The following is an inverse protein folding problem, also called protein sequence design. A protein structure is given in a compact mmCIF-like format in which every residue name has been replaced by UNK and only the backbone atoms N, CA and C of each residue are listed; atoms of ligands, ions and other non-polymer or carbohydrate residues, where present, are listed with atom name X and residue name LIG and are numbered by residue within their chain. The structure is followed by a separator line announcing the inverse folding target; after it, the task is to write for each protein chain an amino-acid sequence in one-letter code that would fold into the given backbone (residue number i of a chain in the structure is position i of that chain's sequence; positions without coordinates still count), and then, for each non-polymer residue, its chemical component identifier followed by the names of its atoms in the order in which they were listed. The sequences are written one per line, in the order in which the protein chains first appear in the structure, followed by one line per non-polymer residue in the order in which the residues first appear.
data_IF_378394073617
#
_entry.id   IF_378394073617
#
_cell.length_a   1.000
_cell.length_b   1.000
_cell.length_c   1.000
_cell.angle_alpha   90.00
_cell.angle_beta   90.00
_cell.angle_gamma   90.00
#
_symmetry.space_group_name_H-M   'P 1'
#
loop_
_entity.id
_entity.type
_entity.pdbx_description
1 polymer ?
#
# COMPACT_ATOMS: atom_id res chain seq x y z
N UNK A 1 -14.89 -12.95 -13.70
CA UNK A 1 -15.30 -12.04 -13.09
C UNK A 1 -13.93 -11.63 -11.99
N UNK A 2 -13.72 -10.55 -11.86
CA UNK A 2 -12.96 -9.50 -10.92
C UNK A 2 -13.30 -10.36 -9.55
N UNK A 3 -11.99 -10.92 -8.83
CA UNK A 3 -12.58 -11.07 -7.40
C UNK A 3 -11.81 -10.28 -6.51
N UNK A 4 -11.86 -9.87 -5.88
CA UNK A 4 -11.37 -9.08 -5.08
C UNK A 4 -11.38 -9.25 -3.43
N UNK A 5 -10.37 -9.45 -2.93
CA UNK A 5 -9.91 -9.71 -1.82
C UNK A 5 -8.34 -9.19 -0.86
N UNK A 6 -8.92 -9.79 0.50
CA UNK A 6 -7.89 -8.73 1.34
C UNK A 6 -7.21 -9.65 1.86
N UNK A 7 -6.10 -8.86 2.32
CA UNK A 7 -5.23 -9.68 3.63
C UNK A 7 -4.68 -8.90 4.09
N UNK A 8 -5.04 -9.51 5.99
CA UNK A 8 -5.19 -8.82 6.88
C UNK A 8 -4.74 -9.35 8.64
N UNK A 9 -4.55 -9.11 9.53
CA UNK A 9 -4.38 -9.11 10.87
C UNK A 9 -5.68 -10.24 11.59
N UNK A 10 -5.61 -10.80 12.36
CA UNK A 10 -6.92 -11.67 12.73
C UNK A 10 -7.99 -10.24 13.66
N UNK A 11 -8.73 -10.47 13.80
CA UNK A 11 -9.50 -9.44 14.12
C UNK A 11 -9.50 -8.45 13.66
N UNK A 12 -8.82 -7.77 12.40
CA UNK A 12 -8.99 -6.60 11.70
C UNK A 12 -10.10 -6.30 11.43
N UNK A 13 -10.87 -4.55 11.67
CA UNK A 13 -12.08 -4.12 11.18
C UNK A 13 -11.89 -2.95 10.63
N UNK A 14 -10.94 -2.33 9.93
CA UNK A 14 -10.81 -1.53 9.38
C UNK A 14 -9.53 -2.13 8.08
N UNK A 15 -10.35 -2.80 7.19
CA UNK A 15 -9.87 -3.15 5.95
C UNK A 15 -9.33 -1.88 4.93
N UNK A 16 -8.18 -1.50 4.75
CA UNK A 16 -7.98 -0.32 3.97
C UNK A 16 -7.64 -0.37 2.60
N UNK A 17 -6.88 -1.92 2.51
CA UNK A 17 -6.46 -2.04 0.94
C UNK A 17 -7.32 -3.84 0.38
N UNK A 18 -7.41 -4.09 -0.89
CA UNK A 18 -7.26 -5.09 -1.36
C UNK A 18 -7.04 -5.22 -2.75
N UNK A 19 -7.33 -6.44 -3.40
CA UNK A 19 -6.57 -6.37 -4.32
C UNK A 19 -6.89 -7.39 -5.38
N UNK A 20 -6.95 -7.97 -6.80
CA UNK A 20 -7.62 -8.84 -7.72
C UNK A 20 -6.57 -8.79 -8.59
N UNK A 21 -6.50 -9.73 -9.41
CA UNK A 21 -6.00 -10.17 -11.05
C UNK A 21 -6.70 -10.71 -11.66
N UNK A 22 -6.49 -10.55 -12.46
CA UNK A 22 -7.27 -10.97 -13.83
C UNK A 22 -5.95 -11.37 -15.15
N UNK A 23 -6.01 -12.80 -15.39
CA UNK A 23 -4.95 -13.61 -16.58
C UNK A 23 -5.55 -13.53 -17.45
N UNK A 24 -5.20 -13.11 -18.78
CA UNK A 24 -5.66 -13.63 -19.87
C UNK A 24 -4.11 -14.59 -20.41
N UNK A 25 -4.35 -14.95 -21.65
CA UNK A 25 -3.33 -15.80 -22.45
C UNK A 25 -1.73 -14.79 -22.41
N UNK A 26 -2.17 -13.44 -23.00
CA UNK A 26 -0.60 -12.56 -23.11
C UNK A 26 -0.43 -11.08 -22.46
N UNK A 27 -1.43 -11.54 -21.23
CA UNK A 27 -1.74 -10.23 -20.44
C UNK A 27 -2.15 -10.53 -18.94
N UNK A 28 -1.97 -9.96 -18.39
CA UNK A 28 -2.49 -10.14 -16.91
C UNK A 28 -2.81 -8.36 -16.24
N UNK A 29 -3.87 -8.07 -15.91
CA UNK A 29 -4.78 -6.85 -15.33
C UNK A 29 -4.05 -6.88 -13.43
N UNK A 30 -3.03 -6.65 -12.86
CA UNK A 30 -3.27 -6.76 -11.45
C UNK A 30 -3.78 -5.67 -10.66
N UNK A 31 -4.52 -5.12 -9.89
CA UNK A 31 -5.36 -4.32 -9.42
C UNK A 31 -5.14 -4.11 -7.98
N UNK A 32 -4.98 -2.69 -7.56
CA UNK A 32 -4.95 -2.64 -6.00
C UNK A 32 -6.08 -1.38 -5.80
N UNK A 33 -6.65 -1.99 -4.95
CA UNK A 33 -7.89 -0.97 -3.98
C UNK A 33 -7.33 -0.40 -3.03
N UNK A 34 -7.46 0.98 -2.77
CA UNK A 34 -7.52 1.42 -1.69
C UNK A 34 -8.98 1.97 -1.32
N UNK A 35 -9.63 1.85 -0.08
CA UNK A 35 -10.36 2.57 0.67
C UNK A 35 -10.82 4.02 0.41
N UNK A 36 -11.63 4.10 -0.49
CA UNK A 36 -11.51 5.46 -0.72
C UNK A 36 -12.46 6.32 0.14
N UNK A 37 -11.80 6.92 1.24
CA UNK A 37 -12.40 7.47 2.30
C UNK A 37 -12.05 8.87 1.85
N UNK A 38 -11.95 9.30 0.84
CA UNK A 38 -11.66 11.32 0.58
C UNK A 38 -13.14 11.08 -0.04
N UNK A 39 -13.48 10.08 -0.95
CA UNK A 39 -15.13 10.01 -1.77
C UNK A 39 -15.92 10.57 -0.52
N UNK A 40 -16.40 9.83 0.48
CA UNK A 40 -16.92 10.19 1.63
C UNK A 40 -16.70 11.21 2.50
N UNK A 41 -15.40 12.33 2.68
CA UNK A 41 -15.31 13.26 3.23
C UNK A 41 -15.75 13.86 2.52
N UNK A 42 -16.05 13.97 0.75
CA UNK A 42 -16.04 14.87 0.47
C UNK A 42 -18.06 15.19 0.14
N UNK A 43 -18.30 13.64 -0.17
CA UNK A 43 -19.95 13.75 -0.67
C UNK A 43 -20.75 14.03 1.00
N UNK A 44 -19.81 13.65 2.33
CA UNK A 44 -20.90 14.38 3.66
C UNK A 44 -20.74 15.27 4.40
N UNK A 45 -19.32 16.33 3.49
CA UNK A 45 -18.92 17.41 3.83
C UNK A 45 -17.83 17.61 5.11
N UNK A 46 -17.44 16.13 5.38
CA UNK A 46 -16.76 16.28 6.52
C UNK A 46 -15.31 16.69 6.71
N UNK A 47 -14.93 17.23 5.76
CA UNK A 47 -13.11 18.24 5.58
C UNK A 47 -13.33 19.64 6.89
N UNK A 48 -14.54 20.10 7.51
CA UNK A 48 -14.31 21.06 8.11
C UNK A 48 -14.78 20.58 9.42
N UNK A 49 -15.22 19.28 9.23
CA UNK A 49 -15.45 18.00 11.05
C UNK A 49 -14.24 17.61 11.44
N UNK A 50 -13.43 17.31 10.74
CA UNK A 50 -12.58 16.63 10.95
C UNK A 50 -11.91 16.54 12.07
N UNK A 51 -11.33 15.69 12.64
CA UNK A 51 -11.09 15.71 14.55
C UNK A 51 -9.42 16.25 14.21
N UNK A 52 -8.37 16.77 14.94
CA UNK A 52 -7.30 16.99 15.27
C UNK A 52 -6.76 15.64 15.59
N UNK A 53 -6.90 13.96 15.23
CA UNK A 53 -6.29 12.98 15.09
C UNK A 53 -5.79 12.59 13.82
N UNK A 54 -4.34 12.55 13.72
CA UNK A 54 -3.25 12.55 12.45
C UNK A 54 -3.25 10.54 12.32
N UNK A 55 -3.68 9.83 13.20
CA UNK A 55 -3.61 8.40 13.46
C UNK A 55 -4.56 8.14 14.17
N UNK A 56 -4.81 6.66 13.78
CA UNK A 56 -5.24 5.43 14.67
C UNK A 56 -4.39 5.47 15.79
N UNK A 57 -4.24 5.04 17.21
CA UNK A 57 -3.63 4.69 18.01
C UNK A 57 -4.40 3.34 18.92
N UNK A 58 -3.65 2.38 18.45
CA UNK A 58 -3.85 1.19 19.15
C UNK A 58 -3.07 0.79 20.46
N UNK A 59 -3.97 0.75 21.58
CA UNK A 59 -3.57 0.37 22.94
C UNK A 59 -3.45 -1.33 22.84
N UNK A 60 -2.77 -1.58 24.04
CA UNK A 60 -3.59 -3.01 24.56
C UNK A 60 -4.79 -3.75 24.55
N UNK A 61 -5.26 -2.63 25.18
CA UNK A 61 -6.74 -2.72 25.82
C UNK A 61 -7.72 -2.35 24.56
N UNK A 62 -7.41 -1.25 24.08
CA UNK A 62 -8.38 -0.40 23.06
C UNK A 62 -7.75 -0.20 21.87
N UNK A 63 -8.94 0.04 20.66
CA UNK A 63 -8.16 1.00 19.37
C UNK A 63 -8.96 2.32 19.89
N UNK A 64 -8.39 3.40 19.61
CA UNK A 64 -8.57 4.85 19.58
C UNK A 64 -8.31 5.30 17.78
N UNK A 65 -9.50 5.33 17.07
CA UNK A 65 -9.37 5.65 16.11
C UNK A 65 -9.32 6.74 15.27
N UNK A 66 -9.11 6.84 14.41
CA UNK A 66 -8.92 8.19 13.34
C UNK A 66 -9.85 9.23 13.08
N UNK A 67 -11.02 7.80 12.57
CA UNK A 67 -12.11 8.28 12.12
C UNK A 67 -12.93 7.72 13.11
N UNK A 68 -14.66 8.52 13.29
CA UNK A 68 -15.49 7.56 13.28
C UNK A 68 -15.69 6.19 13.31
N UNK A 69 -15.92 5.38 14.39
CA UNK A 69 -16.17 3.92 14.03
C UNK A 69 -17.35 3.38 12.79
N UNK A 70 -18.15 4.51 12.78
CA UNK A 70 -19.03 4.43 11.80
C UNK A 70 -18.59 4.63 9.99
N UNK A 71 -17.76 5.54 9.95
CA UNK A 71 -16.64 5.76 8.49
C UNK A 71 -15.83 4.43 8.63
N UNK A 72 -14.85 4.57 10.19
CA UNK A 72 -13.35 2.99 10.04
C UNK A 72 -13.98 1.78 9.44
N UNK A 73 -14.96 1.66 10.44
CA UNK A 73 -14.90 -0.09 10.32
C UNK A 73 -16.84 -0.71 9.47
N UNK A 74 -17.43 0.14 9.05
CA UNK A 74 -18.42 0.34 8.40
C UNK A 74 -18.60 0.37 7.10
N UNK A 75 -18.36 1.85 6.98
CA UNK A 75 -18.92 2.58 5.92
C UNK A 75 -17.02 2.34 4.33
N UNK A 76 -16.37 2.73 5.09
CA UNK A 76 -14.95 2.70 4.45
C UNK A 76 -14.45 1.42 4.53
N UNK A 77 -14.45 0.73 5.47
CA UNK A 77 -13.86 -0.89 5.47
C UNK A 77 -13.87 -1.82 4.06
N UNK A 78 -13.05 -2.39 3.61
CA UNK A 78 -13.07 -3.44 2.24
C UNK A 78 -13.77 -4.63 2.97
N UNK A 79 -14.70 -4.67 3.76
CA UNK A 79 -15.67 -5.90 4.49
C UNK A 79 -16.07 -6.74 3.15
N UNK A 80 -16.23 -8.17 3.82
CA UNK A 80 -16.36 -9.32 2.68
C UNK A 80 -18.04 -9.34 2.34
N UNK A 81 -18.48 -9.73 1.26
CA UNK A 81 -19.86 -9.19 0.56
C UNK A 81 -20.59 -8.11 0.50
N UNK A 82 -19.27 -7.03 0.63
CA UNK A 82 -20.26 -5.74 0.75
C UNK A 82 -19.47 -5.11 -0.58
N UNK A 83 -20.39 -3.74 -0.75
CA UNK A 83 -19.92 -3.21 -2.18
C UNK A 83 -18.81 -1.75 -0.98
N UNK A 84 -18.01 -1.18 -1.81
CA UNK A 84 -17.41 0.01 -1.18
C UNK A 84 -16.94 0.74 -2.58
N UNK A 85 -16.57 2.17 -2.16
CA UNK A 85 -16.08 3.11 -3.37
C UNK A 85 -14.32 2.45 -2.87
N UNK A 86 -13.40 2.51 -3.72
CA UNK A 86 -11.89 2.27 -3.63
C UNK A 86 -11.77 3.67 -4.88
N UNK A 87 -10.49 3.63 -4.43
CA UNK A 87 -9.24 4.04 -5.22
C UNK A 87 -8.37 3.41 -5.69
N UNK A 88 -8.26 3.09 -6.99
CA UNK A 88 -8.09 2.18 -7.93
C UNK A 88 -6.67 2.19 -8.82
N UNK A 89 -5.45 1.49 -8.59
CA UNK A 89 -4.02 1.27 -9.67
C UNK A 89 -4.61 0.00 -10.50
N UNK A 90 -4.54 0.03 -11.07
CA UNK A 90 -4.62 -1.36 -12.44
C UNK A 90 -3.50 -1.09 -13.23
N UNK A 91 -2.57 -1.73 -12.61
CA UNK A 91 -1.41 -2.17 -13.27
C UNK A 91 -1.39 -3.54 -14.73
N UNK A 92 -1.34 -2.82 -16.07
CA UNK A 92 -1.16 -3.67 -17.20
C UNK A 92 -0.04 -4.41 -17.45
N UNK A 93 0.10 -5.75 -17.44
CA UNK A 93 1.44 -6.43 -17.57
C UNK A 93 1.24 -7.32 -18.27
N UNK A 94 2.02 -7.18 -19.40
CA UNK A 94 2.69 -8.37 -20.16
C UNK A 94 3.21 -9.48 -19.65
N UNK A 95 2.78 -10.72 -20.13
CA UNK A 95 3.03 -11.64 -19.68
C UNK A 95 4.48 -12.43 -19.87
N UNK A 96 4.62 -12.18 -21.25
CA UNK A 96 5.81 -12.74 -22.00
C UNK A 96 7.15 -12.33 -21.46
N UNK A 97 6.91 -11.14 -21.59
CA UNK A 97 8.06 -10.36 -20.74
C UNK A 97 8.21 -10.05 -19.37
N UNK A 98 7.15 -9.57 -19.14
CA UNK A 98 7.06 -9.90 -17.35
C UNK A 98 7.47 -7.56 -17.42
N UNK A 99 6.80 -7.36 -18.10
CA UNK A 99 6.54 -5.79 -17.48
C UNK A 99 5.87 -4.96 -17.90
N UNK A 100 5.60 -4.32 -17.14
CA UNK A 100 4.49 -3.21 -17.22
C UNK A 100 4.43 -2.10 -18.29
N UNK A 101 3.15 -2.68 -19.31
CA UNK A 101 2.93 -1.74 -20.38
C UNK A 101 2.44 -0.51 -20.10
N UNK A 102 1.47 -0.33 -18.91
CA UNK A 102 0.93 0.64 -18.39
C UNK A 102 0.29 0.43 -17.18
N UNK A 103 -0.78 2.09 -16.41
CA UNK A 103 -0.89 1.82 -15.35
C UNK A 103 -2.27 3.14 -15.57
N UNK A 104 -3.25 2.48 -14.58
CA UNK A 104 -4.24 3.40 -14.53
C UNK A 104 -5.11 3.69 -13.44
N UNK A 105 -4.90 4.89 -12.69
CA UNK A 105 -5.78 5.37 -11.42
C UNK A 105 -7.34 5.45 -12.07
N UNK A 106 -8.13 5.01 -11.30
CA UNK A 106 -9.50 5.16 -11.39
C UNK A 106 -10.52 4.99 -9.78
N UNK A 107 -11.50 5.81 -9.74
CA UNK A 107 -12.51 5.63 -8.48
C UNK A 107 -13.47 4.34 -9.17
N UNK A 108 -13.32 3.48 -8.13
CA UNK A 108 -14.28 2.12 -8.83
C UNK A 108 -15.23 1.68 -7.49
N UNK A 109 -15.95 1.39 -7.82
CA UNK A 109 -17.21 0.42 -6.73
C UNK A 109 -16.77 -1.10 -6.79
N UNK A 110 -16.14 -1.76 -5.85
CA UNK A 110 -15.75 -3.11 -5.81
C UNK A 110 -16.84 -3.62 -4.98
N UNK A 111 -16.62 -5.20 -5.12
CA UNK A 111 -17.64 -5.82 -4.30
C UNK A 111 -16.68 -7.39 -4.13
N UNK A 112 -16.20 -6.71 -2.73
CA UNK A 112 -15.20 -7.63 -1.77
C UNK A 112 -15.67 -9.12 -1.73
N UNK A 113 -14.61 -9.93 -2.29
CA UNK A 113 -15.27 -11.45 -2.25
C UNK A 113 -15.05 -12.47 -1.00
N UNK A 114 -13.99 -11.59 -0.18
CA UNK A 114 -13.28 -12.79 0.72
C UNK A 114 -12.51 -11.36 1.54
N UNK A 115 -11.98 -11.88 2.79
CA UNK A 115 -11.48 -11.39 3.75
C UNK A 115 -10.48 -12.46 4.75
N UNK A 116 -9.32 -12.53 3.48
CA UNK A 116 -8.47 -13.44 4.25
C UNK A 116 -7.49 -12.69 5.59
N UNK A 117 -6.84 -13.84 6.41
CA UNK A 117 -6.13 -13.74 7.70
C UNK A 117 -4.73 -13.91 6.87
N UNK A 118 -3.56 -13.15 7.33
CA UNK A 118 -2.08 -13.40 7.09
C UNK A 118 -1.68 -14.72 7.88
N UNK A 119 -0.58 -15.55 6.91
CA UNK A 119 -0.26 -17.06 7.18
C UNK A 119 -1.27 -17.63 7.08
N UNK A 120 -2.35 -18.02 6.53
CA UNK A 120 -3.36 -18.95 6.49
C UNK A 120 -3.81 -19.75 5.74
N UNK A 121 -3.53 -21.33 6.11
CA UNK A 121 -3.92 -22.36 4.73
C UNK A 121 -4.50 -21.78 3.74
N UNK A 122 -5.87 -21.15 3.88
CA UNK A 122 -6.90 -20.70 3.08
C UNK A 122 -6.58 -19.96 1.81
N UNK A 123 -5.57 -18.59 2.09
CA UNK A 123 -5.47 -17.59 1.00
C UNK A 123 -3.83 -18.42 0.54
N UNK A 124 -3.26 -19.70 0.73
CA UNK A 124 -2.11 -20.10 0.12
C UNK A 124 -2.88 -21.19 -1.11
N UNK A 125 -3.75 -21.87 -0.18
CA UNK A 125 -4.71 -22.67 -1.59
C UNK A 125 -5.62 -21.82 -2.29
N UNK A 126 -5.37 -20.28 -2.48
CA UNK A 126 -6.62 -19.88 -3.39
C UNK A 126 -5.54 -19.62 -5.12
N UNK A 127 -6.61 -20.42 -5.79
CA UNK A 127 -5.78 -19.85 -7.27
C UNK A 127 -5.63 -18.43 -7.36
N UNK A 128 -6.13 -17.46 -7.59
CA UNK A 128 -6.16 -16.11 -7.60
C UNK A 128 -4.61 -15.45 -7.04
N UNK A 129 -4.81 -15.82 -5.69
CA UNK A 129 -3.59 -15.13 -4.68
C UNK A 129 -1.85 -16.09 -5.44
N UNK A 130 -2.05 -16.85 -5.43
CA UNK A 130 -1.11 -17.85 -5.95
C UNK A 130 -0.35 -17.01 -7.40
N UNK A 131 -1.36 -17.23 -8.36
CA UNK A 131 -0.93 -16.30 -9.39
C UNK A 131 -0.47 -15.23 -9.25
N UNK A 132 -1.18 -14.23 -8.39
CA UNK A 132 -0.83 -13.25 -7.77
C UNK A 132 0.57 -13.18 -7.62
N UNK A 133 1.19 -13.69 -6.36
CA UNK A 133 1.81 -14.66 -5.69
C UNK A 133 3.40 -14.43 -6.61
N UNK A 134 3.05 -15.45 -7.66
CA UNK A 134 4.27 -16.27 -8.95
C UNK A 134 4.27 -14.83 -9.39
N UNK A 135 3.50 -14.12 -10.25
CA UNK A 135 3.61 -12.84 -11.01
C UNK A 135 4.02 -12.14 -9.76
N UNK A 136 4.05 -11.70 -9.06
CA UNK A 136 5.03 -10.71 -8.25
C UNK A 136 6.30 -10.87 -8.16
N UNK A 137 6.71 -12.85 -8.04
CA UNK A 137 8.01 -13.09 -8.09
C UNK A 137 8.73 -13.16 -9.31
N UNK A 138 8.16 -13.19 -10.44
CA UNK A 138 8.76 -13.16 -11.36
C UNK A 138 9.21 -11.27 -11.85
N UNK A 139 8.27 -10.02 -11.37
CA UNK A 139 8.57 -9.10 -11.75
C UNK A 139 9.38 -8.46 -10.58
N UNK A 140 9.83 -8.94 -9.07
CA UNK A 140 10.42 -8.71 -7.96
C UNK A 140 12.14 -9.34 -8.55
N UNK A 141 12.30 -10.01 -9.62
CA UNK A 141 13.69 -10.30 -10.34
C UNK A 141 13.69 -9.50 -11.27
N UNK A 142 13.03 -8.31 -11.71
CA UNK A 142 13.95 -7.43 -12.72
C UNK A 142 14.13 -6.30 -11.66
N UNK A 143 15.33 -5.52 -11.97
CA UNK A 143 15.86 -4.41 -11.05
C UNK A 143 14.95 -3.36 -11.08
N UNK A 144 14.09 -3.08 -12.35
CA UNK A 144 12.84 -1.94 -12.13
C UNK A 144 11.32 -2.07 -10.98
N UNK A 145 11.96 -3.34 -10.79
CA UNK A 145 10.26 -3.48 -9.84
C UNK A 145 10.93 -4.45 -8.86
N UNK A 146 12.24 -4.30 -8.89
CA UNK A 146 12.63 -4.87 -7.52
C UNK A 146 12.59 -4.20 -5.93
N UNK A 147 11.54 -4.34 -5.54
CA UNK A 147 10.82 -3.18 -4.21
C UNK A 147 10.96 -4.11 -3.20
N UNK A 148 11.50 -5.32 -2.57
CA UNK A 148 11.91 -5.76 -1.45
C UNK A 148 13.00 -6.78 -1.79
N UNK A 149 13.73 -7.50 -0.95
CA UNK A 149 14.97 -8.82 -1.17
C UNK A 149 13.92 -10.21 -1.98
N UNK A 150 13.03 -10.44 -0.90
CA UNK A 150 12.10 -11.90 -1.40
C UNK A 150 11.08 -11.81 -1.00
N UNK A 151 10.23 -12.54 -2.07
CA UNK A 151 8.55 -12.55 -1.89
C UNK A 151 8.48 -13.69 -1.33
N UNK A 152 8.39 -14.42 0.44
CA UNK A 152 7.91 -15.82 0.42
C UNK A 152 6.50 -15.74 1.04
N UNK A 153 6.37 -15.02 1.85
CA UNK A 153 5.43 -14.99 3.02
C UNK A 153 3.97 -13.87 2.34
N UNK A 154 2.79 -13.66 2.89
CA UNK A 154 1.78 -13.14 2.48
C UNK A 154 2.16 -11.72 2.75
N UNK A 155 2.97 -11.04 3.75
CA UNK A 155 3.06 -10.05 4.47
C UNK A 155 4.05 -9.58 3.50
N UNK A 156 5.17 -10.23 2.64
CA UNK A 156 6.12 -9.83 1.46
C UNK A 156 4.87 -9.33 0.26
N UNK A 157 4.25 -10.47 -0.08
CA UNK A 157 2.94 -10.09 -1.11
C UNK A 157 2.34 -8.73 -0.82
N UNK A 158 1.76 -8.43 0.16
CA UNK A 158 1.47 -7.31 0.50
C UNK A 158 2.33 -6.24 0.34
N UNK A 159 3.37 -6.50 1.07
CA UNK A 159 4.70 -5.22 1.49
C UNK A 159 4.65 -4.68 -0.40
N UNK A 160 4.94 -5.56 -1.11
CA UNK A 160 5.25 -5.09 -2.40
C UNK A 160 4.37 -4.52 -3.11
N UNK A 161 3.32 -4.68 -3.00
CA UNK A 161 2.13 -4.11 -3.79
C UNK A 161 1.73 -2.77 -2.89
N UNK A 162 1.81 -2.58 -1.58
CA UNK A 162 2.12 -1.21 -0.73
C UNK A 162 2.95 -0.42 -1.57
N UNK A 163 3.97 -0.70 -1.32
CA UNK A 163 5.03 -0.01 -2.22
C UNK A 163 4.75 0.60 -3.57
N UNK A 164 4.33 -0.66 -4.37
CA UNK A 164 4.46 -0.07 -5.91
C UNK A 164 3.25 0.87 -6.18
N UNK A 165 1.96 0.39 -4.92
CA UNK A 165 0.68 1.53 -5.35
C UNK A 165 2.11 3.12 -4.93
N UNK A 166 2.06 3.37 -3.68
CA UNK A 166 2.73 3.97 -3.15
C UNK A 166 4.07 5.17 -3.91
N UNK A 167 4.70 4.35 -4.30
CA UNK A 167 5.49 4.65 -5.69
C UNK A 167 4.73 5.54 -6.67
N UNK A 168 3.91 4.84 -7.67
CA UNK A 168 3.62 4.98 -8.39
C UNK A 168 2.54 6.31 -8.64
N UNK A 169 1.66 5.92 -7.60
CA UNK A 169 1.03 7.48 -6.93
C UNK A 169 2.02 8.71 -6.93
N UNK A 170 3.50 8.56 -6.34
CA UNK A 170 4.30 9.63 -6.21
C UNK A 170 4.81 9.74 -7.28
N UNK A 171 5.09 9.44 -8.54
CA UNK A 171 5.55 9.35 -10.33
C UNK A 171 4.36 10.47 -10.55
N UNK A 172 2.89 9.76 -10.15
CA UNK A 172 2.08 10.88 -10.90
C UNK A 172 1.89 12.36 -9.90
N UNK A 173 1.49 12.42 -8.55
CA UNK A 173 1.96 14.04 -8.67
C UNK A 173 3.45 14.55 -8.47
N UNK A 174 4.64 13.98 -8.59
CA UNK A 174 5.45 14.53 -9.01
C UNK A 174 5.44 15.20 -10.29
N UNK A 175 4.71 14.14 -11.12
CA UNK A 175 4.14 15.16 -13.02
C UNK A 175 3.12 16.09 -12.53
N UNK A 176 2.38 15.94 -11.84
CA UNK A 176 1.87 17.51 -11.99
C UNK A 176 2.12 18.36 -10.47
N UNK A 177 3.12 18.40 -10.18
CA UNK A 177 3.79 18.89 -9.75
C UNK A 177 2.89 19.32 -7.96
N UNK A 178 2.57 18.39 -7.03
CA UNK A 178 1.76 18.30 -6.30
C UNK A 178 1.68 16.99 -5.38
N UNK A 179 1.44 17.06 -3.99
CA UNK A 179 1.71 16.09 -3.13
C UNK A 179 2.35 16.39 -1.53
N UNK A 180 2.31 15.37 -1.02
CA UNK A 180 2.99 15.24 0.91
C UNK A 180 3.75 13.92 0.17
N UNK A 181 5.40 14.25 0.07
CA UNK A 181 6.47 13.44 0.15
C UNK A 181 7.13 12.82 1.08
N UNK A 182 6.71 11.14 1.31
CA UNK A 182 7.68 10.98 2.27
C UNK A 182 9.23 10.54 1.98
N UNK A 183 9.84 11.08 2.92
CA UNK A 183 11.81 11.12 2.19
C UNK A 183 11.86 10.07 4.16
N UNK A 184 13.10 9.49 3.40
CA UNK A 184 13.89 8.67 4.60
C UNK A 184 15.30 8.97 3.97
N UNK A 185 16.30 9.04 5.23
CA UNK A 185 17.72 9.41 4.77
C UNK A 185 18.20 8.29 5.80
N UNK A 186 19.54 7.57 5.20
CA UNK A 186 20.48 7.23 5.61
C UNK A 186 21.42 7.71 6.43
N UNK A 187 22.07 7.47 7.33
CA UNK A 187 23.19 8.06 8.01
C UNK A 187 24.27 6.82 7.58
N UNK A 188 25.07 7.97 6.63
CA UNK A 188 26.24 7.97 6.20
C UNK A 188 27.54 8.11 6.99
N UNK A 189 27.33 8.19 8.04
CA UNK A 189 28.45 8.38 9.04
C UNK A 189 29.01 7.41 9.68
N UNK A 190 27.37 6.21 10.01
CA UNK A 190 27.49 5.43 10.68
C UNK A 190 27.68 4.15 10.16
N UNK A 191 28.72 3.71 10.46
CA UNK A 191 29.10 2.29 10.07
C UNK A 191 28.93 0.79 10.94
N UNK A 192 28.16 0.25 11.01
CA UNK A 192 27.79 -1.01 11.26
C UNK A 192 29.35 -1.92 11.66
N UNK A 193 29.64 -2.87 12.62
CA UNK A 193 30.94 -3.57 12.41
C UNK A 193 31.07 -4.38 10.99
N UNK A 194 31.88 -4.98 10.56
CA UNK A 194 32.59 -5.44 9.94
C UNK A 194 32.07 -7.17 10.15
N UNK A 195 32.15 -7.53 11.60
CA UNK A 195 32.46 -8.66 11.93
C UNK A 195 31.09 -9.56 12.62
N UNK A 196 29.93 -8.96 11.69
CA UNK A 196 28.78 -9.60 12.34
C UNK A 196 27.70 -9.72 11.52
N UNK A 197 26.50 -10.60 11.78
CA UNK A 197 25.92 -11.14 10.27
C UNK A 197 25.38 -10.06 9.79
N UNK A 198 25.49 -10.00 8.16
CA UNK A 198 24.56 -8.94 7.39
C UNK A 198 23.13 -8.52 7.78
N UNK A 199 22.45 -9.19 8.26
CA UNK A 199 20.95 -9.13 8.49
C UNK A 199 20.76 -8.59 9.82
N UNK A 200 22.10 -8.09 10.53
CA UNK A 200 22.42 -7.81 12.07
C UNK A 200 23.39 -5.83 11.29
N UNK A 201 24.01 -5.87 10.46
CA UNK A 201 23.94 -5.17 9.81
C UNK A 201 23.04 -4.10 9.14
N UNK A 202 22.43 -4.57 8.07
CA UNK A 202 21.32 -4.13 7.76
C UNK A 202 20.28 -3.47 8.74
N UNK A 203 19.90 -4.19 9.83
CA UNK A 203 18.97 -3.73 10.78
C UNK A 203 19.88 -2.27 11.52
N UNK A 204 21.11 -2.38 12.19
CA UNK A 204 21.80 -1.13 12.79
C UNK A 204 21.44 -0.08 11.61
N UNK A 205 22.13 -0.29 10.58
CA UNK A 205 21.98 1.16 9.46
C UNK A 205 20.48 1.55 9.79
N UNK A 206 19.79 0.67 9.54
CA UNK A 206 18.31 1.18 9.28
C UNK A 206 17.97 1.80 11.04
N UNK A 207 18.12 1.30 12.33
CA UNK A 207 18.44 1.54 13.24
C UNK A 207 18.85 2.79 13.40
N UNK A 208 20.33 3.41 13.17
CA UNK A 208 20.74 4.28 13.06
C UNK A 208 20.16 5.92 11.57
N UNK A 209 19.28 4.84 10.96
CA UNK A 209 18.80 5.77 9.93
C UNK A 209 18.24 7.46 10.36
N UNK A 210 18.05 8.30 9.89
CA UNK A 210 16.91 9.71 10.31
C UNK A 210 15.60 9.54 10.20
N UNK A 211 14.99 9.73 11.23
CA UNK A 211 13.53 9.75 11.18
C UNK A 211 13.25 10.07 9.66
N UNK A 212 11.99 9.23 9.41
CA UNK A 212 11.45 9.93 8.01
C UNK A 212 10.62 10.93 8.04
N UNK A 213 10.47 12.61 7.36
CA UNK A 213 9.91 13.33 6.79
C UNK A 213 9.15 13.23 6.24
N UNK A 214 7.71 13.97 6.55
CA UNK A 214 6.90 14.31 5.37
C UNK A 214 7.23 15.79 4.71
N UNK A 215 7.39 16.26 3.15
CA UNK A 215 7.35 17.44 2.74
C UNK A 215 6.61 17.75 1.72
N UNK A 216 6.13 19.18 1.41
CA UNK A 216 5.23 19.31 -0.11
C UNK A 216 6.21 19.00 -1.38
N UNK A 217 5.82 19.25 -2.38
CA UNK A 217 6.45 18.51 -3.70
C UNK A 217 7.83 19.53 -3.85
N UNK A 218 7.95 20.95 -3.12
CA UNK A 218 9.18 21.90 -3.32
C UNK A 218 10.46 21.60 -2.18
N UNK A 219 9.86 20.53 -1.69
CA UNK A 219 10.67 19.83 -0.63
C UNK A 219 10.95 18.75 -0.47
N UNK A 220 10.73 17.78 -2.19
CA UNK A 220 10.69 16.96 -2.39
C UNK A 220 12.16 15.70 -2.50
N UNK A 221 12.84 15.08 -1.59
CA UNK A 221 13.50 13.98 -1.33
C UNK A 221 13.39 12.64 -1.26
N UNK A 222 14.69 12.04 -2.02
CA UNK A 222 14.21 10.50 -2.47
C UNK A 222 14.16 9.96 -0.86
N UNK A 223 13.63 8.66 -0.88
CA UNK A 223 13.33 7.45 0.27
C UNK A 223 14.60 6.47 -0.24
N UNK A 224 15.66 7.06 0.39
CA UNK A 224 16.70 6.31 0.70
C UNK A 224 16.63 4.43 1.08
N UNK A 225 15.89 4.02 2.24
CA UNK A 225 15.97 2.84 2.59
C UNK A 225 14.82 1.63 1.50
N UNK A 226 14.77 2.61 0.58
CA UNK A 226 13.25 1.52 -0.69
C UNK A 226 14.10 2.35 -1.74
N UNK A 227 15.42 2.97 -2.14
CA UNK A 227 16.01 3.50 -2.79
C UNK A 227 15.34 4.24 -4.00
N UNK A 228 14.36 4.72 -3.86
CA UNK A 228 13.03 5.09 -4.57
C UNK A 228 13.62 6.73 -5.11
N UNK A 229 13.55 7.73 -5.69
CA UNK A 229 13.36 9.07 -6.08
C UNK A 229 12.10 9.83 -5.75
N UNK A 230 10.84 9.10 -5.28
CA UNK A 230 9.67 9.44 -4.93
C UNK A 230 9.10 8.62 -4.10
N UNK A 231 8.44 9.37 -3.00
CA UNK A 231 7.72 7.73 -2.09
C UNK A 231 6.40 9.26 -1.43
N UNK A 232 5.12 8.48 -1.69
CA UNK A 232 4.38 9.04 -0.71
C UNK A 232 3.40 7.79 -0.02
N UNK A 233 2.92 8.27 0.87
CA UNK A 233 1.68 7.30 1.67
C UNK A 233 0.41 7.63 1.04
N UNK A 234 -0.05 6.49 0.52
CA UNK A 234 -1.73 6.55 0.35
C UNK A 234 -2.51 5.43 0.78
N UNK A 235 -1.78 4.57 1.00
CA UNK A 235 -2.43 2.80 1.18
C UNK A 235 -3.52 2.27 2.53
N UNK A 236 -3.18 3.78 3.64
CA UNK A 236 -3.90 3.24 4.78
C UNK A 236 -4.83 4.30 5.18
N UNK A 237 -5.69 5.21 4.32
CA UNK A 237 -6.26 6.31 4.65
C UNK A 237 -7.22 6.39 5.39
N UNK A 238 -7.81 5.11 6.10
CA UNK A 238 -8.69 4.77 7.36
C UNK A 238 -7.71 5.33 8.57
N UNK A 239 -7.07 4.84 8.28
CA UNK A 239 -6.07 4.72 9.73
C UNK A 239 -5.22 6.16 10.06
N UNK A 240 -4.44 6.47 8.95
CA UNK A 240 -3.43 7.67 8.68
C UNK A 240 -3.89 8.84 7.72
N UNK A 241 -3.59 10.30 8.39
CA UNK A 241 -4.23 11.35 7.76
C UNK A 241 -3.48 11.88 6.59
N UNK A 242 -2.14 11.36 6.62
CA UNK A 242 -0.87 11.99 5.09
C UNK A 242 -1.78 11.28 4.32
N UNK A 243 -2.18 9.86 4.45
CA UNK A 243 -2.84 8.62 3.30
C UNK A 243 -4.38 9.37 2.52
N UNK A 244 -5.35 10.03 3.55
CA UNK A 244 -6.12 10.42 3.09
C UNK A 244 -5.75 11.66 2.60
N UNK A 245 -5.41 12.64 3.24
CA UNK A 245 -5.20 13.96 2.42
C UNK A 245 -4.42 13.66 0.92
N UNK A 246 -3.13 12.74 1.00
CA UNK A 246 -2.62 12.41 -0.61
C UNK A 246 -4.21 11.96 -1.24
N UNK A 247 -5.02 11.13 -1.18
CA UNK A 247 -5.96 10.78 -2.47
C UNK A 247 -6.78 12.32 -2.79
N UNK A 248 -6.75 12.67 -2.02
CA UNK A 248 -7.65 14.03 -2.44
C UNK A 248 -7.52 15.45 -3.57
N UNK A 249 -5.70 14.71 -4.28
CA UNK A 249 -5.21 15.34 -5.09
C UNK A 249 -5.19 14.37 -6.58
#
# INVERSE_FOLDING_TARGET
SWEVFTIDPTNSKDFDDAFGIVINRDKAVLSIYISNVSFWFGLLGLWNSFSERISTIYLPDRKRPMLPTVLSDAICSLTENDYRFAFTLDLYIDKETNTLNTYKFTNTMINIKKNYVYDTDKQENDELYLKMKQLLCCLNKKKEYNYIDTIQTSHDVIAYLMIWMNYTSAKELVKNKCGLFRSSKMNDTFQPPLNIDPNIQKFLKIWNSYGGKYGKYKDLERHDMLELDAYVHITIPIRRLVDLLTMMK
#
